data_IF_719444619645
#
_entry.id   IF_719444619645
#
_cell.length_a   1.000
_cell.length_b   1.000
_cell.length_c   1.000
_cell.angle_alpha   90.00
_cell.angle_beta   90.00
_cell.angle_gamma   90.00
#
_symmetry.space_group_name_H-M   'P 1'
#
loop_
_entity.id
_entity.type
_entity.pdbx_description
1 polymer ?
#
# COMPACT_ATOMS: atom_id res chain seq x y z
N UNK A 1 10.07 6.59 10.10
CA UNK A 1 8.79 6.75 11.11
C UNK A 1 7.84 7.51 10.79
N UNK A 2 7.67 8.49 10.13
CA UNK A 2 6.58 9.07 9.64
C UNK A 2 5.22 7.99 9.27
N UNK A 3 5.48 7.80 8.24
CA UNK A 3 4.65 6.77 7.09
C UNK A 3 3.54 5.98 7.64
N UNK A 4 4.64 4.94 8.53
CA UNK A 4 3.57 4.43 9.49
C UNK A 4 2.38 4.74 10.30
N UNK A 5 3.56 5.38 11.67
CA UNK A 5 2.49 6.42 11.73
C UNK A 5 1.10 7.31 11.59
N UNK A 6 1.37 7.96 10.28
CA UNK A 6 0.07 8.08 9.70
C UNK A 6 -0.96 7.05 9.12
N UNK A 7 -0.23 5.99 9.07
CA UNK A 7 -1.33 5.06 8.35
C UNK A 7 -1.97 4.24 9.43
N UNK A 8 -0.87 4.23 10.18
CA UNK A 8 -2.24 3.97 11.88
C UNK A 8 -3.25 4.96 12.33
N UNK A 9 -3.17 6.11 11.92
CA UNK A 9 -3.97 7.11 12.77
C UNK A 9 -4.94 7.11 11.54
N UNK A 10 -4.58 7.12 10.43
CA UNK A 10 -5.84 6.64 8.97
C UNK A 10 -6.57 5.41 9.29
N UNK A 11 -5.98 4.53 10.38
CA UNK A 11 -7.11 3.15 10.51
C UNK A 11 -6.40 2.34 9.18
N UNK A 12 -5.38 2.57 8.41
CA UNK A 12 -5.19 1.97 7.41
C UNK A 12 -4.64 0.86 7.96
N UNK A 13 -4.87 -1.05 8.27
CA UNK A 13 -3.79 -1.69 8.87
C UNK A 13 -2.49 -1.91 7.83
N UNK A 14 -1.91 -2.09 8.75
CA UNK A 14 -0.49 -2.31 8.58
C UNK A 14 0.16 -3.81 8.70
N UNK A 15 0.89 -4.22 7.80
CA UNK A 15 0.89 -5.61 7.53
C UNK A 15 2.45 -5.79 7.74
N UNK A 16 3.51 -6.67 8.40
CA UNK A 16 4.76 -6.21 7.99
C UNK A 16 5.59 -7.68 7.45
N UNK A 17 6.43 -7.49 6.53
CA UNK A 17 6.93 -8.56 6.15
C UNK A 17 8.22 -8.73 6.78
N UNK A 18 8.60 -10.12 7.33
CA UNK A 18 10.34 -9.96 7.42
C UNK A 18 11.19 -11.31 6.94
N UNK A 19 12.39 -10.65 6.55
CA UNK A 19 13.28 -11.93 5.64
C UNK A 19 13.58 -12.80 6.60
N UNK A 20 13.70 -14.55 6.39
CA UNK A 20 14.44 -15.21 6.78
C UNK A 20 15.23 -15.85 5.83
N UNK A 21 16.98 -16.06 5.81
CA UNK A 21 17.77 -16.65 5.13
C UNK A 21 18.61 -17.41 5.60
N UNK A 22 19.94 -17.43 4.52
CA UNK A 22 20.95 -17.92 5.47
C UNK A 22 22.09 -16.93 6.03
N UNK A 23 21.26 -15.66 5.63
CA UNK A 23 22.29 -14.69 6.72
C UNK A 23 21.37 -13.85 7.42
N UNK A 24 20.17 -14.24 7.23
CA UNK A 24 19.03 -13.47 7.58
C UNK A 24 18.17 -14.59 8.91
N UNK A 25 19.16 -15.13 9.80
CA UNK A 25 18.38 -16.56 10.38
C UNK A 25 18.00 -15.75 11.77
N UNK A 26 16.36 -16.52 12.24
CA UNK A 26 15.76 -16.62 13.08
C UNK A 26 16.88 -16.41 14.57
N UNK A 27 16.21 -15.30 15.52
CA UNK A 27 16.32 -15.31 16.94
C UNK A 27 17.43 -14.17 16.49
N UNK A 28 18.45 -13.87 15.62
CA UNK A 28 19.47 -13.08 15.82
C UNK A 28 19.02 -11.71 15.54
N UNK A 29 20.04 -10.92 16.28
CA UNK A 29 19.96 -9.40 16.21
C UNK A 29 19.66 -8.61 15.23
N UNK A 30 20.66 -9.39 13.80
CA UNK A 30 20.50 -8.73 12.62
C UNK A 30 19.12 -8.81 11.69
N UNK A 31 18.50 -10.21 12.35
CA UNK A 31 17.23 -10.42 11.76
C UNK A 31 16.17 -9.42 12.07
N UNK A 32 16.08 -8.79 12.96
CA UNK A 32 14.90 -8.53 13.85
C UNK A 32 14.98 -7.04 13.15
N UNK A 33 13.25 -6.96 13.21
CA UNK A 33 12.78 -5.39 12.63
C UNK A 33 13.78 -4.28 13.54
N UNK A 34 14.17 -3.35 12.70
CA UNK A 34 14.53 -2.01 13.35
C UNK A 34 13.70 -1.37 14.55
N UNK A 35 14.58 -1.25 15.65
CA UNK A 35 13.71 -0.41 17.32
C UNK A 35 12.67 0.17 16.66
N UNK A 36 12.42 1.27 16.07
CA UNK A 36 12.12 2.36 15.21
C UNK A 36 10.46 1.61 14.49
N UNK A 37 10.98 0.73 13.94
CA UNK A 37 9.88 0.35 13.27
C UNK A 37 8.97 -1.64 14.00
N UNK A 38 8.27 -1.21 15.25
CA UNK A 38 8.19 -2.07 16.19
C UNK A 38 6.32 -2.35 15.55
N UNK A 39 6.05 -3.25 15.17
CA UNK A 39 4.46 -3.94 15.09
C UNK A 39 4.02 -3.52 16.75
N UNK A 40 3.21 -2.73 16.10
CA UNK A 40 2.11 -2.83 18.02
C UNK A 40 0.52 -3.67 17.85
N UNK A 41 0.25 -4.13 19.13
CA UNK A 41 -1.16 -5.14 19.15
C UNK A 41 -1.83 -5.01 18.05
N UNK A 42 -1.84 -6.23 17.17
CA UNK A 42 -3.36 -5.85 16.10
C UNK A 42 -2.50 -6.12 14.57
N UNK A 43 -1.48 -5.52 14.61
CA UNK A 43 -0.75 -5.62 13.25
C UNK A 43 -0.32 -7.05 12.71
N UNK A 44 -0.59 -7.55 11.28
CA UNK A 44 0.16 -8.58 11.63
C UNK A 44 1.89 -8.57 11.16
N UNK A 45 2.25 -9.76 11.58
CA UNK A 45 4.33 -9.87 11.25
C UNK A 45 4.50 -11.66 10.42
N UNK A 46 4.51 -11.36 9.29
CA UNK A 46 4.67 -12.08 8.52
C UNK A 46 6.30 -12.65 8.36
N UNK A 47 7.04 -13.90 8.50
CA UNK A 47 7.97 -14.28 8.28
C UNK A 47 8.08 -15.21 6.72
N UNK A 48 8.74 -14.66 5.99
CA UNK A 48 9.20 -15.49 4.60
C UNK A 48 10.62 -15.48 3.92
N UNK A 49 10.61 -16.68 2.91
CA UNK A 49 11.99 -17.11 2.69
C UNK A 49 12.03 -16.92 1.07
N UNK A 50 11.14 -16.43 0.78
CA UNK A 50 10.95 -15.98 -0.80
C UNK A 50 11.21 -14.45 -0.92
N UNK A 51 11.10 -13.99 -1.82
CA UNK A 51 12.19 -13.15 -2.26
C UNK A 51 10.41 -12.30 -2.41
N UNK A 52 9.62 -12.62 -2.85
CA UNK A 52 7.80 -12.76 -3.37
C UNK A 52 7.26 -12.78 -1.83
N UNK A 53 6.75 -11.85 -1.47
CA UNK A 53 5.97 -11.81 0.47
C UNK A 53 4.95 -13.17 -0.05
N UNK A 54 4.34 -12.96 -0.88
CA UNK A 54 3.21 -14.06 -1.28
C UNK A 54 3.24 -15.48 -1.29
N UNK A 55 4.92 -15.80 -1.72
CA UNK A 55 5.58 -17.37 -2.05
C UNK A 55 5.27 -18.16 -0.61
N UNK A 56 4.48 -19.22 -0.34
CA UNK A 56 4.58 -19.79 0.96
C UNK A 56 4.26 -18.76 2.27
N UNK A 57 3.62 -17.98 2.31
CA UNK A 57 2.81 -17.28 3.47
C UNK A 57 1.77 -16.91 3.22
N UNK A 58 0.76 -16.50 3.90
CA UNK A 58 -0.51 -16.11 4.39
C UNK A 58 -0.62 -14.90 3.77
N UNK A 59 0.25 -14.06 3.11
CA UNK A 59 -0.17 -12.60 3.35
C UNK A 59 -1.14 -12.50 2.28
N UNK A 60 -1.65 -13.15 0.98
CA UNK A 60 -2.99 -12.56 0.08
C UNK A 60 -3.76 -12.96 1.23
N UNK A 61 -4.27 -13.85 1.97
CA UNK A 61 -5.18 -14.47 2.95
C UNK A 61 -5.74 -12.81 3.91
N UNK A 62 -4.36 -12.76 4.57
CA UNK A 62 -4.36 -11.10 5.29
C UNK A 62 -5.08 -10.09 4.61
N UNK A 63 -4.02 -9.70 3.56
CA UNK A 63 -5.08 -8.47 2.62
C UNK A 63 -6.33 -8.55 2.12
N UNK A 64 -6.58 -10.11 1.84
CA UNK A 64 -8.02 -10.48 1.65
C UNK A 64 -9.37 -10.29 3.01
N UNK A 65 -8.41 -10.23 4.00
CA UNK A 65 -9.03 -10.25 5.01
C UNK A 65 -9.20 -8.73 5.69
N UNK A 66 -7.96 -7.99 5.23
CA UNK A 66 -8.67 -6.46 5.47
C UNK A 66 -9.14 -5.86 4.59
N UNK A 67 -9.92 -6.81 3.36
CA UNK A 67 -10.78 -6.43 2.39
C UNK A 67 -9.60 -5.19 1.68
N UNK A 68 -8.23 -5.19 1.30
CA UNK A 68 -7.86 -5.18 0.73
C UNK A 68 -7.82 -4.34 -0.73
N UNK A 69 -8.30 -3.01 -0.41
CA UNK A 69 -8.04 -2.50 -2.33
C UNK A 69 -6.85 -1.83 -2.82
N UNK A 70 -6.31 -1.32 -2.50
CA UNK A 70 -5.21 -0.56 -2.78
C UNK A 70 -3.58 -1.31 -1.78
N UNK A 71 -2.44 -0.91 -2.32
CA UNK A 71 -1.33 -1.93 -1.25
C UNK A 71 -0.36 -0.35 -1.18
N UNK A 72 0.29 0.02 0.00
CA UNK A 72 1.16 1.12 0.27
C UNK A 72 2.56 0.32 -0.29
N UNK A 73 3.38 0.43 -0.48
CA UNK A 73 4.48 -0.64 -0.10
C UNK A 73 5.99 0.09 -0.17
N UNK A 74 6.48 -0.15 1.01
CA UNK A 74 7.90 0.07 1.53
C UNK A 74 8.68 -0.75 2.33
N UNK A 75 10.35 -0.75 2.15
CA UNK A 75 11.04 -1.57 2.51
C UNK A 75 12.31 -1.92 2.41
N UNK A 76 12.78 -2.69 2.57
CA UNK A 76 14.45 -2.83 1.96
C UNK A 76 14.77 -4.10 0.85
N UNK A 77 15.63 -3.83 0.69
CA UNK A 77 15.69 -4.86 -1.09
C UNK A 77 14.96 -4.62 -1.72
N UNK A 78 15.33 -3.61 -2.61
CA UNK A 78 14.28 -2.75 -3.83
C UNK A 78 14.26 -3.77 -5.12
N UNK A 79 15.60 -4.00 -5.16
CA UNK A 79 16.13 -4.72 -5.91
C UNK A 79 15.72 -6.67 -5.63
N UNK A 80 15.18 -6.66 -4.31
CA UNK A 80 14.88 -8.02 -4.17
C UNK A 80 13.76 -8.36 -3.47
N UNK A 81 13.44 -8.44 -2.22
CA UNK A 81 12.31 -8.30 -1.80
C UNK A 81 11.12 -7.49 -2.30
N UNK A 82 11.42 -6.06 -1.96
CA UNK A 82 10.14 -4.92 -2.21
C UNK A 82 10.05 -5.39 -4.12
N UNK A 83 10.65 -5.30 -5.16
CA UNK A 83 10.32 -5.61 -6.68
C UNK A 83 9.55 -6.75 -6.66
N UNK A 84 10.22 -8.09 -6.25
CA UNK A 84 9.42 -9.14 -5.92
C UNK A 84 7.90 -9.12 -5.71
N UNK A 85 7.81 -8.33 -4.38
CA UNK A 85 7.17 -8.44 -3.82
C UNK A 85 5.22 -7.46 -4.52
N UNK A 86 6.04 -6.63 -5.54
CA UNK A 86 5.21 -5.30 -5.85
C UNK A 86 4.74 -5.92 -7.26
N UNK A 87 5.78 -6.93 -7.82
CA UNK A 87 5.07 -7.68 -9.18
C UNK A 87 4.38 -8.77 -8.47
N UNK A 88 4.39 -9.11 -7.62
CA UNK A 88 3.47 -10.39 -6.87
C UNK A 88 1.88 -10.20 -6.89
N UNK A 89 2.03 -8.79 -6.37
CA UNK A 89 0.84 -8.00 -5.68
C UNK A 89 -0.05 -7.64 -7.21
N UNK A 90 0.75 -7.13 -7.85
CA UNK A 90 -0.19 -6.53 -9.10
C UNK A 90 -0.66 -7.79 -10.01
N UNK A 91 0.60 -8.74 -9.78
CA UNK A 91 0.06 -10.11 -10.82
C UNK A 91 -1.05 -10.70 -10.22
N UNK A 92 -1.84 -10.66 -8.83
CA UNK A 92 -2.80 -10.58 -8.06
C UNK A 92 -3.95 -9.97 -7.85
N UNK A 93 -3.84 -8.60 -9.08
CA UNK A 93 -4.85 -7.41 -9.29
C UNK A 93 -5.15 -6.51 -7.83
N UNK A 94 -4.33 -6.47 -7.07
CA UNK A 94 -4.26 -5.10 -6.22
C UNK A 94 -3.46 -4.04 -7.10
N UNK A 95 -4.06 -2.86 -6.80
CA UNK A 95 -3.37 -1.51 -7.21
C UNK A 95 -2.43 -1.34 -6.10
N UNK A 96 -0.65 -1.25 -6.80
CA UNK A 96 0.09 -0.73 -5.76
C UNK A 96 0.71 0.53 -5.68
N UNK A 97 0.66 1.13 -4.69
CA UNK A 97 1.21 2.54 -4.63
C UNK A 97 2.94 2.50 -4.08
N UNK A 98 3.89 2.50 -4.44
CA UNK A 98 5.39 2.60 -4.46
C UNK A 98 5.66 3.32 -3.50
N UNK A 99 6.21 3.30 -2.79
CA UNK A 99 6.59 4.59 -1.66
C UNK A 99 8.09 5.29 -2.42
N UNK A 100 7.96 6.28 -3.04
CA UNK A 100 9.62 6.00 -3.78
C UNK A 100 11.18 6.75 -2.90
N UNK A 101 10.64 7.24 -1.82
CA UNK A 101 11.45 7.48 -0.72
C UNK A 101 11.74 6.70 0.57
N UNK A 102 10.78 5.63 0.45
CA UNK A 102 10.63 4.72 2.01
C UNK A 102 10.79 3.16 1.54
N UNK A 103 11.93 3.31 0.77
CA UNK A 103 12.63 1.66 0.01
C UNK A 103 14.14 2.20 -0.18
N UNK A 104 15.38 1.16 0.14
CA UNK A 104 16.44 0.98 -0.33
C UNK A 104 17.05 -0.09 -0.52
N UNK A 105 18.36 -0.32 -1.26
CA UNK A 105 18.77 -1.35 -1.99
C UNK A 105 20.48 -0.89 -0.98
N UNK A 106 21.22 -2.30 -1.22
CA UNK A 106 22.73 -2.12 -1.21
C UNK A 106 23.16 -1.75 -2.40
N UNK A 107 24.33 -1.35 -2.13
CA UNK A 107 25.50 -0.80 -3.24
C UNK A 107 25.84 -2.63 -3.81
N UNK A 108 25.59 -2.60 -5.58
CA UNK A 108 25.84 -3.92 -6.08
C UNK A 108 26.83 -3.33 -7.13
N UNK A 109 27.91 -4.59 -7.09
CA UNK A 109 28.72 -4.61 -9.08
C UNK A 109 28.00 -5.94 -9.61
N UNK A 110 28.42 -5.61 -10.88
CA UNK A 110 27.74 -6.75 -11.73
C UNK A 110 27.79 -6.27 -13.28
N UNK A 111 28.43 -6.94 -13.75
CA UNK A 111 29.00 -6.77 -15.48
C UNK A 111 29.86 -5.91 -15.58
N UNK A 112 30.54 -5.44 -14.38
CA UNK A 112 32.04 -4.28 -14.58
C UNK A 112 31.36 -3.01 -14.06
N UNK A 113 29.83 -2.84 -13.49
CA UNK A 113 29.22 -1.56 -13.19
C UNK A 113 29.00 -1.53 -11.71
N UNK A 114 29.36 -0.66 -11.07
CA UNK A 114 28.80 -0.31 -10.27
C UNK A 114 27.75 0.50 -9.93
N UNK A 115 26.60 0.20 -9.06
CA UNK A 115 25.09 0.50 -8.99
C UNK A 115 25.63 1.06 -7.36
N UNK A 116 25.35 2.48 -6.81
CA UNK A 116 24.73 3.15 -5.83
C UNK A 116 23.42 2.40 -5.45
N UNK A 117 23.31 1.75 -4.29
CA UNK A 117 21.96 1.64 -3.43
C UNK A 117 20.43 2.35 -4.25
N UNK A 118 21.09 4.16 -4.09
CA UNK A 118 19.95 4.46 -5.01
C UNK A 118 19.68 4.71 -6.29
N UNK A 119 20.61 4.15 -6.87
CA UNK A 119 20.54 3.71 -8.93
C UNK A 119 19.55 2.72 -8.21
N UNK A 120 19.70 1.48 -7.65
CA UNK A 120 18.92 0.49 -7.82
C UNK A 120 17.41 1.22 -7.15
N UNK A 121 17.20 1.45 -6.32
CA UNK A 121 15.79 2.39 -5.84
C UNK A 121 15.34 3.02 -6.88
N UNK A 122 15.86 4.06 -7.43
CA UNK A 122 15.76 4.50 -8.68
C UNK A 122 14.87 4.07 -9.57
N UNK A 123 16.17 2.63 -10.07
CA UNK A 123 15.42 2.14 -11.07
C UNK A 123 14.53 1.56 -11.07
N UNK A 124 13.95 0.74 -9.48
CA UNK A 124 12.54 -0.29 -9.06
C UNK A 124 11.68 0.86 -8.74
N UNK A 125 11.73 2.11 -8.62
CA UNK A 125 10.48 2.96 -8.81
C UNK A 125 9.96 3.18 -10.51
N UNK A 126 11.09 2.59 -11.23
CA UNK A 126 10.96 2.78 -12.88
C UNK A 126 9.44 1.83 -13.31
N UNK A 127 9.62 1.06 -12.07
CA UNK A 127 8.66 -0.20 -12.54
C UNK A 127 7.09 -0.05 -12.52
N UNK A 128 6.48 0.78 -11.81
CA UNK A 128 5.35 1.03 -11.69
C UNK A 128 4.78 1.68 -12.77
N UNK A 129 5.63 2.04 -14.40
CA UNK A 129 5.25 2.43 -14.92
C UNK A 129 5.18 1.26 -16.08
N UNK A 130 5.35 -0.12 -15.86
CA UNK A 130 5.28 -1.16 -16.84
C UNK A 130 4.02 -1.26 -16.72
N UNK A 131 3.24 -1.84 -18.25
CA UNK A 131 2.18 -2.22 -18.75
C UNK A 131 1.74 -3.73 -18.30
N UNK A 132 1.87 -4.25 -16.93
CA UNK A 132 2.03 -5.36 -16.05
C UNK A 132 0.87 -6.31 -16.09
N UNK A 133 -0.70 -5.42 -15.95
CA UNK A 133 -1.63 -5.80 -15.58
C UNK A 133 -2.74 -4.60 -16.24
N UNK A 134 -3.63 -4.89 -17.23
CA UNK A 134 -4.47 -3.88 -17.35
C UNK A 134 -5.25 -3.73 -16.81
N UNK A 135 -6.04 -4.36 -15.36
CA UNK A 135 -6.97 -4.01 -14.40
C UNK A 135 -6.30 -3.16 -13.24
N UNK A 136 -4.92 -3.16 -13.55
CA UNK A 136 -4.43 -2.91 -12.25
C UNK A 136 -3.54 -1.81 -12.11
N UNK A 137 -3.39 -1.01 -11.39
CA UNK A 137 -2.36 0.85 -11.54
C UNK A 137 -1.59 0.40 -10.38
N UNK A 138 -0.48 0.69 -10.88
CA UNK A 138 0.91 1.21 -10.35
C UNK A 138 0.71 2.73 -10.15
N UNK A 139 1.15 2.60 -8.74
CA UNK A 139 1.37 4.56 -8.23
C UNK A 139 3.11 4.48 -7.55
N UNK A 140 3.31 5.89 -7.77
CA UNK A 140 4.75 5.99 -7.52
C UNK A 140 4.77 7.27 -6.79
N UNK A 141 4.65 7.42 -5.13
CA UNK A 141 4.59 8.60 -4.52
C UNK A 141 5.83 8.58 -3.28
N UNK A 142 6.36 10.53 -3.41
CA UNK A 142 6.65 10.35 -1.77
C UNK A 142 6.15 10.05 -0.47
N UNK A 143 7.11 9.56 0.49
CA UNK A 143 6.25 9.33 1.69
C UNK A 143 5.66 10.65 2.07
N UNK A 144 5.60 11.38 2.01
CA UNK A 144 5.55 13.07 2.53
C UNK A 144 3.84 13.51 1.53
N UNK A 145 3.77 12.41 0.93
CA UNK A 145 2.63 12.76 -0.14
C UNK A 145 1.39 11.50 0.03
N UNK A 146 1.45 10.39 0.90
CA UNK A 146 0.96 9.60 1.19
C UNK A 146 -0.22 9.79 1.80
N UNK A 147 -1.11 9.96 1.31
CA UNK A 147 -2.67 9.72 1.33
C UNK A 147 -3.35 8.68 1.65
N UNK A 148 -3.33 8.19 3.29
CA UNK A 148 -4.24 7.65 3.53
C UNK A 148 -5.98 7.79 3.69
N UNK A 149 -6.58 7.91 2.68
CA UNK A 149 -7.84 8.34 2.83
C UNK A 149 -8.58 7.14 3.05
N UNK A 150 -9.33 7.60 4.21
CA UNK A 150 -11.01 6.42 4.00
C UNK A 150 -11.27 6.29 2.47
N UNK A 151 -11.95 5.69 1.66
CA UNK A 151 -12.67 5.52 0.71
C UNK A 151 -14.01 5.56 1.18
N UNK A 152 -14.43 6.85 1.95
CA UNK A 152 -15.69 7.12 2.38
C UNK A 152 -16.33 8.48 2.09
N UNK A 153 -15.26 9.19 1.07
CA UNK A 153 -15.74 9.97 0.50
C UNK A 153 -16.70 9.51 -1.04
N UNK A 154 -18.28 9.71 -0.17
CA UNK A 154 -19.25 9.05 -1.15
C UNK A 154 -18.71 9.09 -2.78
N UNK A 155 -18.69 8.17 -3.30
CA UNK A 155 -18.37 8.13 -4.92
C UNK A 155 -19.35 9.32 -5.42
N UNK A 156 -19.21 10.20 -6.90
CA UNK A 156 -19.95 10.65 -7.46
C UNK A 156 -21.58 10.84 -7.68
N UNK A 157 -21.43 9.27 -8.10
CA UNK A 157 -22.88 8.84 -8.37
C UNK A 157 -23.75 9.22 -6.23
N UNK A 158 -23.38 8.47 -5.37
CA UNK A 158 -23.52 8.62 -4.18
C UNK A 158 -23.95 9.66 -3.24
N UNK A 159 -23.10 10.98 -3.90
CA UNK A 159 -23.68 12.31 -4.04
C UNK A 159 -24.64 13.17 -4.48
N UNK A 160 -24.77 11.98 -6.02
CA UNK A 160 -25.83 12.60 -6.66
C UNK A 160 -27.31 12.26 -6.42
N UNK A 161 -26.96 10.99 -6.07
CA UNK A 161 -28.22 10.29 -5.86
C UNK A 161 -28.83 11.05 -4.19
N UNK A 162 -28.02 11.28 -3.67
CA UNK A 162 -28.14 11.26 -2.19
C UNK A 162 -28.78 13.04 -2.60
N UNK A 163 -28.31 13.86 -3.07
CA UNK A 163 -28.82 15.41 -3.55
C UNK A 163 -30.44 15.27 -3.90
N UNK A 164 -30.59 14.10 -5.01
CA UNK A 164 -31.45 14.21 -5.90
C UNK A 164 -32.99 13.80 -4.46
N UNK A 165 -32.21 13.04 -3.67
CA UNK A 165 -33.48 12.79 -2.52
C UNK A 165 -33.61 13.22 -1.87
N UNK A 166 -32.68 14.04 -1.57
CA UNK A 166 -33.36 15.26 -0.92
C UNK A 166 -33.50 16.35 -1.25
N UNK A 167 -33.85 16.92 -2.81
CA UNK A 167 -34.74 17.56 -3.31
C UNK A 167 -36.15 16.72 -3.44
N UNK A 168 -36.11 15.73 -3.53
CA UNK A 168 -37.67 14.61 -3.97
C UNK A 168 -38.29 15.59 -2.42
N UNK A 169 -37.80 14.85 -0.85
CA UNK A 169 -37.95 15.28 0.34
C UNK A 169 -38.41 17.15 0.38
N UNK A 170 -37.57 17.84 0.41
CA UNK A 170 -38.08 19.17 0.00
C UNK A 170 -39.46 19.54 -0.75
N UNK A 171 -39.69 18.70 -1.84
CA UNK A 171 -40.66 19.07 -2.77
C UNK A 171 -42.10 18.81 -1.81
N UNK A 172 -42.07 17.58 -0.80
CA UNK A 172 -43.04 17.17 -0.27
C UNK A 172 -43.62 17.98 1.22
N UNK A 173 -42.55 18.93 1.17
CA UNK A 173 -43.40 19.84 1.99
C UNK A 173 -44.14 21.00 1.65
N UNK A 174 -45.33 19.99 1.50
CA UNK A 174 -46.37 21.46 0.65
C UNK A 174 -47.03 22.84 1.06
N UNK A 175 -46.22 23.44 0.21
CA UNK A 175 -46.45 25.03 0.85
C UNK A 175 -48.23 25.18 0.53
N UNK A 176 -49.03 24.87 1.60
CA UNK A 176 -50.15 25.64 1.61
C UNK A 176 -49.87 26.84 0.89
N UNK A 177 -50.41 27.47 -0.08
CA UNK A 177 -50.75 28.56 -0.51
C UNK A 177 -51.82 29.27 -0.06
N UNK A 178 -52.61 30.08 1.03
CA UNK A 178 -53.50 30.37 1.48
C UNK A 178 -54.15 31.36 0.35
N UNK A 179 -55.31 30.77 -0.41
CA UNK A 179 -56.49 31.98 -0.72
C UNK A 179 -55.70 32.32 -1.56
N UNK A 180 -56.51 31.74 -2.97
CA UNK A 180 -56.79 32.29 -4.65
C UNK A 180 -58.45 32.64 -4.27
N UNK A 181 -59.05 33.71 -3.73
CA UNK A 181 -60.48 33.68 -4.14
C UNK A 181 -61.82 33.19 -3.49
#
# INVERSE_FOLDING_TARGET
ADLVARARLAAVPVIWLRRVDAALRVGEPGWQLADELTPIPGETLIDHRWDDGFIDTDLAGELEAAEAGQLWLAGLGSDHGVVQTYLGAVHRGWDVTLIEDAHLAAPARFDDCDFSGRQLAAFVNRIVWLDLDPDVTGNLVASANAEFGSGDEPDDIDLISQAEQDAEDDSDLGVEIPGQI
#
